data_IF_270936822447
#
_entry.id   IF_270936822447
#
_cell.length_a   1.000
_cell.length_b   1.000
_cell.length_c   1.000
_cell.angle_alpha   90.00
_cell.angle_beta   90.00
_cell.angle_gamma   90.00
#
_symmetry.space_group_name_H-M   'P 1'
#
loop_
_entity.id
_entity.type
_entity.pdbx_description
1 polymer ?
#
# COMPACT_ATOMS: atom_id res chain seq x y z
N UNK A 1 6.17 -41.77 -46.61
CA UNK A 1 6.01 -40.42 -46.04
C UNK A 1 6.12 -40.54 -44.90
N UNK A 2 7.43 -39.79 -44.03
CA UNK A 2 7.25 -40.04 -42.79
C UNK A 2 6.81 -39.29 -41.65
N UNK A 3 5.76 -38.84 -41.34
CA UNK A 3 4.80 -37.55 -40.54
C UNK A 3 5.68 -37.48 -39.34
N UNK A 4 6.37 -36.10 -39.21
CA UNK A 4 6.92 -35.54 -38.62
C UNK A 4 6.12 -35.11 -37.39
N UNK A 5 6.05 -35.70 -36.17
CA UNK A 5 5.18 -35.39 -35.04
C UNK A 5 6.22 -34.13 -34.81
N UNK A 6 5.12 -32.99 -34.58
CA UNK A 6 5.88 -31.86 -33.76
C UNK A 6 5.53 -31.71 -32.55
N UNK A 7 6.02 -32.19 -31.79
CA UNK A 7 5.81 -32.22 -30.39
C UNK A 7 5.87 -30.85 -30.09
N UNK A 8 5.00 -29.80 -29.37
CA UNK A 8 5.06 -28.38 -29.16
C UNK A 8 5.49 -29.04 -27.60
N UNK A 9 6.66 -28.31 -27.29
CA UNK A 9 6.89 -28.66 -25.91
C UNK A 9 5.98 -27.14 -25.15
N UNK A 10 5.27 -27.48 -24.47
CA UNK A 10 4.85 -26.26 -23.50
C UNK A 10 5.34 -26.46 -22.41
N UNK A 11 6.44 -25.24 -22.72
CA UNK A 11 7.29 -25.16 -21.11
C UNK A 11 6.06 -24.42 -20.20
N UNK A 12 6.35 -24.49 -19.31
CA UNK A 12 5.15 -23.45 -18.40
C UNK A 12 6.50 -21.76 -18.56
N UNK A 13 5.60 -21.49 -18.79
CA UNK A 13 5.98 -20.07 -19.33
C UNK A 13 5.79 -19.55 -17.45
N UNK A 14 7.06 -19.93 -16.94
CA UNK A 14 7.20 -19.42 -15.62
C UNK A 14 7.61 -17.57 -15.71
N UNK A 15 5.89 -17.15 -15.28
CA UNK A 15 6.07 -15.68 -15.44
C UNK A 15 6.84 -15.67 -14.27
N UNK A 16 7.68 -14.50 -14.27
CA UNK A 16 8.53 -14.11 -13.37
C UNK A 16 7.37 -13.39 -12.62
N UNK A 17 6.97 -13.48 -11.30
CA UNK A 17 6.52 -12.39 -10.81
C UNK A 17 6.90 -11.36 -10.56
N UNK A 18 6.73 -10.45 -10.80
CA UNK A 18 6.98 -9.07 -10.92
C UNK A 18 6.83 -8.33 -9.30
N UNK A 19 8.10 -8.13 -9.19
CA UNK A 19 8.43 -7.09 -7.88
C UNK A 19 7.88 -5.88 -7.71
N UNK A 20 7.58 -5.88 -6.62
CA UNK A 20 7.11 -4.18 -5.88
C UNK A 20 8.18 -3.69 -5.80
N UNK A 21 7.86 -2.77 -6.69
CA UNK A 21 9.68 -1.62 -6.21
C UNK A 21 9.09 -1.10 -4.73
N UNK A 22 9.97 -1.20 -3.41
CA UNK A 22 9.66 -0.31 -2.33
C UNK A 22 10.98 -0.39 -1.66
N UNK A 23 11.53 1.45 -2.17
CA UNK A 23 12.92 1.87 -1.82
C UNK A 23 13.27 2.04 -0.38
N UNK A 24 12.30 2.47 0.34
CA UNK A 24 12.39 2.42 1.83
C UNK A 24 12.66 0.70 2.68
N UNK A 25 13.41 0.71 3.16
CA UNK A 25 14.28 -0.61 3.63
C UNK A 25 13.31 -1.00 5.05
N UNK A 26 13.14 0.06 5.66
CA UNK A 26 12.07 -0.06 7.17
C UNK A 26 10.79 -0.72 6.67
N UNK A 27 9.88 -0.34 5.68
CA UNK A 27 8.86 -0.63 5.10
C UNK A 27 9.02 -2.00 4.26
N UNK A 28 10.04 -1.75 3.44
CA UNK A 28 10.45 -3.49 2.69
C UNK A 28 10.53 -4.61 3.82
N UNK A 29 11.15 -4.21 4.80
CA UNK A 29 11.33 -5.03 6.02
C UNK A 29 10.24 -5.61 6.38
N UNK A 30 9.29 -4.81 6.68
CA UNK A 30 7.90 -4.99 7.51
C UNK A 30 7.34 -6.12 6.50
N UNK A 31 6.93 -5.51 5.20
CA UNK A 31 6.15 -6.12 4.34
C UNK A 31 6.72 -7.31 4.22
N UNK A 32 7.64 -7.70 4.08
CA UNK A 32 8.66 -8.82 3.41
C UNK A 32 8.23 -9.74 5.03
N UNK A 33 8.46 -9.46 6.41
CA UNK A 33 8.74 -9.94 7.60
C UNK A 33 7.41 -10.41 7.90
N UNK A 34 6.02 -10.01 6.88
CA UNK A 34 4.30 -10.34 6.99
C UNK A 34 4.39 -11.64 6.79
N UNK A 35 4.15 -12.50 6.88
CA UNK A 35 3.37 -13.86 6.25
C UNK A 35 1.95 -14.04 5.72
N UNK A 36 1.25 -12.98 6.19
CA UNK A 36 -0.03 -12.88 5.04
C UNK A 36 0.29 -11.91 3.86
N UNK A 37 0.95 -11.17 4.06
CA UNK A 37 1.74 -10.21 2.41
C UNK A 37 2.80 -11.05 1.81
N UNK A 38 4.27 -11.78 2.38
CA UNK A 38 4.73 -12.53 1.83
C UNK A 38 4.81 -13.80 1.96
N UNK A 39 3.39 -13.94 0.90
CA UNK A 39 3.03 -15.63 1.54
C UNK A 39 4.19 -16.96 0.65
N UNK A 40 4.83 -16.58 0.09
CA UNK A 40 6.17 -17.49 -0.45
C UNK A 40 7.46 -17.65 0.21
N UNK A 41 7.23 -16.30 0.89
CA UNK A 41 8.74 -16.13 1.85
C UNK A 41 9.69 -15.69 1.46
N UNK A 42 9.93 -15.50 0.43
CA UNK A 42 11.40 -14.86 -0.47
C UNK A 42 12.05 -13.45 0.48
N UNK A 43 12.47 -13.10 -0.39
CA UNK A 43 13.08 -11.54 0.10
C UNK A 43 12.63 -10.87 -0.50
N UNK A 44 11.31 -10.71 -1.65
CA UNK A 44 10.81 -9.16 -2.19
C UNK A 44 9.42 -9.86 -2.09
N UNK A 45 8.21 -8.36 -2.42
CA UNK A 45 7.00 -8.87 -2.40
C UNK A 45 6.59 -8.25 -3.87
N UNK A 46 5.77 -9.94 -4.51
CA UNK A 46 5.41 -9.55 -5.72
C UNK A 46 4.19 -8.69 -5.60
N UNK A 47 3.51 -8.29 -6.90
CA UNK A 47 2.53 -7.58 -7.31
C UNK A 47 1.18 -8.64 -7.21
N UNK A 48 1.62 -9.64 -7.29
CA UNK A 48 0.47 -10.55 -7.00
C UNK A 48 0.17 -10.78 -5.85
N UNK A 49 1.14 -10.68 -4.71
CA UNK A 49 1.48 -10.79 -3.37
C UNK A 49 0.49 -9.49 -2.68
N UNK A 50 0.93 -8.40 -2.91
CA UNK A 50 0.25 -7.23 -2.53
C UNK A 50 -0.92 -6.88 -2.84
N UNK A 51 -1.51 -7.42 -4.22
CA UNK A 51 -2.83 -7.37 -4.62
C UNK A 51 -3.34 -8.20 -4.45
N UNK A 52 -3.38 -9.33 -3.93
CA UNK A 52 -4.39 -10.53 -3.16
C UNK A 52 -4.24 -9.79 -1.26
N UNK A 53 -3.40 -9.05 -0.96
CA UNK A 53 -3.72 -8.71 0.53
C UNK A 53 -4.67 -8.03 0.68
N UNK A 54 -5.73 -8.38 1.47
CA UNK A 54 -6.83 -7.93 1.50
C UNK A 54 -7.23 -6.91 3.68
N UNK A 55 -6.17 -7.12 4.00
CA UNK A 55 -5.80 -6.92 5.43
C UNK A 55 -5.40 -5.38 6.06
N UNK A 56 -4.99 -5.59 6.95
CA UNK A 56 -4.28 -4.14 7.74
C UNK A 56 -2.86 -4.15 7.30
N UNK A 57 -2.68 -3.17 7.01
CA UNK A 57 -1.04 -2.58 7.24
C UNK A 57 -0.58 -1.53 8.54
N UNK A 58 -0.09 -1.75 9.29
CA UNK A 58 0.02 -1.47 10.67
C UNK A 58 1.40 -1.27 10.62
N UNK A 59 2.29 -0.59 10.40
CA UNK A 59 3.74 0.19 10.22
C UNK A 59 4.04 1.24 11.10
N UNK A 60 3.71 1.59 12.33
CA UNK A 60 3.74 3.01 12.56
C UNK A 60 4.86 2.86 13.81
N UNK A 61 5.89 3.92 13.40
CA UNK A 61 7.05 3.81 14.88
C UNK A 61 8.12 3.39 13.92
N UNK A 62 8.06 3.06 13.06
CA UNK A 62 8.94 2.02 12.00
C UNK A 62 10.67 3.24 10.97
N UNK A 63 9.96 4.40 12.14
CA UNK A 63 11.18 5.48 10.85
C UNK A 63 11.04 5.22 9.23
N UNK A 64 9.99 4.96 8.92
CA UNK A 64 9.71 5.20 7.47
C UNK A 64 9.20 6.33 7.01
N UNK A 65 10.43 6.72 5.76
CA UNK A 65 10.68 7.56 4.95
C UNK A 65 9.70 8.01 3.99
N UNK A 66 9.46 6.34 2.99
CA UNK A 66 8.70 6.23 1.59
C UNK A 66 7.84 5.39 2.03
N UNK A 67 6.63 5.43 1.17
CA UNK A 67 5.70 4.16 1.43
C UNK A 67 5.27 3.96 0.00
N UNK A 68 6.60 4.23 -1.09
CA UNK A 68 6.43 3.80 -2.08
C UNK A 68 5.72 2.33 -2.46
N UNK A 69 5.30 1.78 -3.57
CA UNK A 69 4.80 0.22 -3.28
C UNK A 69 3.39 0.11 -2.73
N UNK A 70 3.02 1.29 -1.67
CA UNK A 70 1.72 0.49 -1.55
C UNK A 70 0.18 0.42 -2.43
N UNK A 71 1.00 1.18 -3.69
CA UNK A 71 0.13 1.93 -4.44
C UNK A 71 -0.45 -0.16 -5.29
N UNK A 72 0.51 -1.05 -5.03
CA UNK A 72 -0.41 -2.15 -5.23
C UNK A 72 -0.75 -3.01 -4.00
N UNK A 73 -1.08 -2.30 -3.05
CA UNK A 73 -2.40 -3.37 -1.94
C UNK A 73 -3.84 -2.56 -2.44
N UNK A 74 -4.21 -2.75 -3.60
CA UNK A 74 -5.84 -2.52 -4.00
C UNK A 74 -6.33 -2.51 -3.10
N UNK A 75 -6.66 -3.65 -2.37
CA UNK A 75 -7.67 -4.52 -1.43
C UNK A 75 -7.39 -3.56 0.08
N UNK A 76 -6.53 -3.06 0.50
CA UNK A 76 -6.07 -2.84 1.36
C UNK A 76 -7.57 -1.70 2.36
N UNK A 77 -7.66 -2.13 3.58
CA UNK A 77 -8.64 -1.83 3.91
C UNK A 77 -8.89 -0.51 5.18
N UNK A 78 -7.23 -0.83 6.08
CA UNK A 78 -6.60 -0.20 7.17
C UNK A 78 -5.01 0.11 6.96
N UNK A 79 -4.51 1.44 7.29
CA UNK A 79 -3.37 1.90 6.81
C UNK A 79 -3.30 2.82 8.23
N UNK A 80 -2.46 2.35 9.07
CA UNK A 80 -1.78 2.95 10.33
C UNK A 80 -0.04 3.12 10.27
N UNK A 81 0.27 4.05 9.84
CA UNK A 81 1.65 4.75 9.66
C UNK A 81 1.95 6.03 10.15
N UNK A 82 1.16 6.31 11.69
CA UNK A 82 1.74 7.30 12.74
C UNK A 82 2.79 7.23 13.26
N UNK A 83 3.47 8.06 13.70
CA UNK A 83 4.70 8.23 14.20
C UNK A 83 6.15 7.71 13.31
N UNK A 84 6.07 8.36 11.86
CA UNK A 84 7.26 8.32 11.26
C UNK A 84 7.44 9.53 10.24
N UNK A 85 8.23 9.08 9.19
CA UNK A 85 9.07 10.69 8.71
C UNK A 85 8.58 10.74 6.95
N UNK A 86 7.02 10.51 6.74
CA UNK A 86 6.98 10.59 6.00
C UNK A 86 6.73 12.44 5.28
N UNK A 87 6.73 12.61 3.94
CA UNK A 87 6.34 13.92 3.77
C UNK A 87 5.33 14.16 3.14
N UNK A 88 4.96 13.23 2.09
CA UNK A 88 3.43 12.80 1.36
C UNK A 88 3.13 11.39 1.25
N UNK A 89 1.62 11.93 0.74
CA UNK A 89 0.66 10.34 1.40
C UNK A 89 -0.14 10.32 -0.34
N UNK A 90 -0.53 9.55 -1.20
CA UNK A 90 -0.95 8.69 -1.90
C UNK A 90 -1.68 7.66 -1.90
N UNK A 91 -2.70 7.49 -1.48
CA UNK A 91 -3.75 6.90 -1.36
C UNK A 91 -4.38 6.13 -2.48
N UNK A 92 -4.72 7.49 -3.47
CA UNK A 92 -4.95 6.69 -5.05
C UNK A 92 -5.55 5.80 -5.64
N UNK A 93 -4.82 4.62 -5.53
CA UNK A 93 -4.65 3.28 -5.88
C UNK A 93 -5.53 2.43 -4.60
N UNK A 94 -5.45 2.77 -3.86
CA UNK A 94 -6.19 2.55 -2.63
C UNK A 94 -7.66 2.12 -2.02
N UNK A 95 -8.62 1.89 -3.53
CA UNK A 95 -9.95 2.51 -3.40
C UNK A 95 -10.94 2.11 -2.14
N UNK A 96 -10.10 0.82 -1.87
CA UNK A 96 -11.16 0.14 -0.62
C UNK A 96 -10.77 0.01 1.03
N UNK A 97 -9.83 1.60 1.19
CA UNK A 97 -9.25 2.49 2.34
C UNK A 97 -10.45 2.57 3.22
N UNK A 98 -10.79 2.41 4.31
CA UNK A 98 -11.32 2.79 5.06
C UNK A 98 -11.48 3.86 6.06
N UNK A 99 -10.25 3.10 6.95
CA UNK A 99 -9.45 3.51 7.54
C UNK A 99 -8.14 3.92 7.76
N UNK A 100 -7.82 5.71 7.59
CA UNK A 100 -6.27 6.22 7.43
C UNK A 100 -5.82 6.40 8.80
N UNK A 101 -4.24 6.28 9.35
CA UNK A 101 -3.75 6.86 10.69
C UNK A 101 -2.40 7.31 10.21
N UNK A 102 -2.55 8.33 9.92
CA UNK A 102 -1.27 9.26 9.51
C UNK A 102 -0.67 10.11 9.89
N UNK A 103 -0.82 10.40 11.67
CA UNK A 103 -0.52 11.14 12.62
C UNK A 103 0.78 11.51 13.12
N UNK A 104 1.70 12.46 13.40
CA UNK A 104 2.97 12.57 13.55
C UNK A 104 3.98 12.26 12.20
N UNK A 105 3.99 12.79 11.81
CA UNK A 105 4.65 12.52 10.20
C UNK A 105 5.08 14.00 10.01
N UNK A 106 5.62 14.60 8.62
CA UNK A 106 6.07 15.42 8.26
C UNK A 106 5.80 15.95 6.29
N UNK A 107 4.20 15.28 6.30
CA UNK A 107 3.26 15.28 5.29
C UNK A 107 2.75 16.42 4.88
N UNK A 108 3.11 16.93 4.08
CA UNK A 108 2.93 18.60 3.16
C UNK A 108 1.35 18.47 2.34
N UNK A 109 1.25 17.05 2.10
CA UNK A 109 0.11 16.55 1.15
C UNK A 109 -0.46 15.36 1.35
N UNK A 110 -1.69 14.96 1.38
CA UNK A 110 -2.94 13.82 1.42
C UNK A 110 -3.40 13.60 0.16
N UNK A 111 -3.71 12.39 -0.40
CA UNK A 111 -3.98 11.85 -1.96
C UNK A 111 -5.16 11.38 -0.78
N UNK A 112 -6.88 11.50 -0.84
CA UNK A 112 -7.34 10.48 -0.54
C UNK A 112 -8.61 11.09 -1.13
N UNK A 113 -8.44 11.53 -2.55
CA UNK A 113 -9.62 11.48 -3.88
C UNK A 113 -10.25 10.21 -4.31
N UNK A 114 -9.36 9.45 -4.14
CA UNK A 114 -10.41 8.11 -4.82
C UNK A 114 -10.76 6.77 -3.44
N UNK A 115 -10.54 7.23 -2.10
CA UNK A 115 -11.08 6.61 -1.10
C UNK A 115 -12.53 6.95 -0.62
N UNK A 116 -13.91 6.88 -1.34
CA UNK A 116 -15.03 7.38 -1.26
C UNK A 116 -15.67 6.69 -0.03
N UNK A 117 -15.09 5.23 0.43
CA UNK A 117 -15.70 4.88 1.61
C UNK A 117 -14.86 4.94 2.73
N UNK A 118 -13.87 5.41 2.89
CA UNK A 118 -12.91 6.35 3.83
C UNK A 118 -13.43 6.79 5.30
N UNK A 119 -14.11 5.93 6.42
CA UNK A 119 -14.36 6.53 7.34
C UNK A 119 -14.21 7.49 8.38
N UNK A 120 -12.73 7.18 8.54
CA UNK A 120 -11.91 7.46 9.06
C UNK A 120 -10.79 8.32 9.02
N UNK A 121 -10.44 9.15 9.14
CA UNK A 121 -8.93 10.07 8.84
C UNK A 121 -8.25 10.47 10.12
N UNK A 122 -7.07 10.17 10.39
CA UNK A 122 -6.17 10.82 11.60
C UNK A 122 -4.94 11.03 11.26
N UNK A 123 -4.91 12.57 10.50
CA UNK A 123 -3.75 13.19 10.13
C UNK A 123 -3.31 14.55 10.82
N UNK A 124 -3.35 14.47 12.30
CA UNK A 124 -3.04 15.18 13.13
C UNK A 124 -1.19 15.53 13.36
N UNK A 125 -0.53 16.67 13.75
CA UNK A 125 0.52 16.66 13.87
C UNK A 125 1.56 16.58 12.55
N UNK A 126 0.67 17.23 11.80
CA UNK A 126 1.66 17.38 10.04
C UNK A 126 2.15 18.64 9.72
N UNK A 127 2.51 18.77 8.00
CA UNK A 127 2.84 19.88 8.15
C UNK A 127 1.44 20.32 6.80
N UNK A 128 0.49 19.64 7.27
CA UNK A 128 -0.80 20.32 6.01
C UNK A 128 -1.13 21.46 5.90
N UNK A 129 -1.15 22.23 4.85
CA UNK A 129 -1.65 23.33 4.50
C UNK A 129 -3.24 23.48 3.85
N UNK A 130 -3.40 22.17 3.16
CA UNK A 130 -4.83 22.02 2.81
C UNK A 130 -5.00 20.63 2.86
N UNK A 131 -6.23 20.23 2.83
CA UNK A 131 -6.87 18.84 2.74
C UNK A 131 -8.01 19.12 1.77
N UNK A 132 -8.27 17.78 0.74
CA UNK A 132 -9.77 17.78 0.03
C UNK A 132 -10.36 16.89 0.04
N UNK A 133 -11.35 16.87 1.02
CA UNK A 133 -11.74 15.71 1.15
C UNK A 133 -13.34 15.61 0.55
N UNK A 134 -13.60 16.50 -0.69
CA UNK A 134 -14.98 16.63 -1.53
C UNK A 134 -15.51 15.08 -1.59
N UNK A 135 -14.72 14.31 -1.87
CA UNK A 135 -14.96 12.70 -2.25
C UNK A 135 -15.29 11.83 -1.52
N UNK A 136 -15.00 12.27 0.01
CA UNK A 136 -14.56 11.30 1.21
C UNK A 136 -15.95 11.15 1.57
N UNK A 137 -17.18 11.00 1.15
CA UNK A 137 -18.52 11.33 1.24
C UNK A 137 -19.19 10.19 2.32
N UNK A 138 -18.80 8.97 3.02
CA UNK A 138 -18.75 8.26 3.82
C UNK A 138 -18.12 8.92 5.24
N UNK A 139 -17.01 9.81 5.13
CA UNK A 139 -15.98 10.03 6.29
C UNK A 139 -17.10 10.56 7.36
N UNK A 140 -16.67 9.48 8.68
CA UNK A 140 -17.70 10.13 9.69
C UNK A 140 -16.41 10.61 10.84
N UNK A 141 -15.18 10.39 11.17
CA UNK A 141 -14.64 10.90 12.09
C UNK A 141 -13.06 11.53 11.27
N UNK A 142 -12.62 12.25 11.77
CA UNK A 142 -11.87 13.42 11.21
C UNK A 142 -10.96 14.14 12.03
N UNK A 143 -9.60 13.85 12.67
CA UNK A 143 -8.94 14.58 12.94
C UNK A 143 -7.69 14.91 12.43
N UNK A 144 -7.57 16.46 12.42
CA UNK A 144 -6.62 16.95 11.26
C UNK A 144 -5.82 18.43 11.75
N UNK A 145 -6.16 18.32 13.57
CA UNK A 145 -5.28 19.40 14.30
C UNK A 145 -3.97 19.61 14.33
N UNK A 146 -2.99 20.32 14.51
CA UNK A 146 -1.92 20.68 14.69
C UNK A 146 -1.57 20.70 16.39
#
# INVERSE_FOLDING_TARGET
>A
MKKLLLILLCLPIIGFAQNVNIPDANFKSYLVGNSLINTNGDADIQVSEAAAFNGQIICSSMNISDLTGIEYFIHLVFLDCHFNLLTSLDMSNNPNLDFLYCSHNQITSIDVSQNAILDELVCFNNQLTSLDLSNNTALAYLSCYD
#
